data_IF_212414550833
#
_entry.id   IF_212414550833
#
_cell.length_a   1.000
_cell.length_b   1.000
_cell.length_c   1.000
_cell.angle_alpha   90.00
_cell.angle_beta   90.00
_cell.angle_gamma   90.00
#
_symmetry.space_group_name_H-M   'P 1'
#
loop_
_entity.id
_entity.type
_entity.pdbx_description
1 polymer ?
#
# COMPACT_ATOMS: atom_id res chain seq x y z
N UNK A 1 3.44 -17.19 -9.76
CA UNK A 1 4.04 -15.77 -9.33
C UNK A 1 3.21 -15.05 -8.38
N UNK A 2 3.75 -14.26 -7.18
CA UNK A 2 2.95 -13.48 -6.64
C UNK A 2 2.13 -12.64 -7.05
N UNK A 3 1.12 -12.51 -7.00
CA UNK A 3 0.48 -10.87 -7.36
C UNK A 3 1.07 -10.15 -6.56
N UNK A 4 0.71 -8.55 -6.88
CA UNK A 4 0.83 -7.10 -6.65
C UNK A 4 -0.20 -6.66 -6.64
N UNK A 5 -0.53 -6.29 -5.26
CA UNK A 5 -1.57 -5.64 -4.90
C UNK A 5 -1.62 -4.92 -4.05
N UNK A 6 -1.94 -3.27 -4.54
CA UNK A 6 -2.42 -2.23 -3.86
C UNK A 6 -3.66 -2.15 -3.02
N UNK A 7 -3.50 -2.21 -1.59
CA UNK A 7 -4.45 -2.18 -1.16
C UNK A 7 -4.18 -0.78 0.50
N UNK A 8 -5.61 0.03 0.04
CA UNK A 8 -5.55 1.31 0.77
C UNK A 8 -6.74 1.87 1.09
N UNK A 9 -7.33 2.78 1.68
CA UNK A 9 -7.83 3.89 2.04
C UNK A 9 -7.41 4.95 0.54
N UNK A 10 -8.94 5.60 0.44
CA UNK A 10 -8.72 7.04 -0.27
C UNK A 10 -9.64 7.71 0.23
N UNK A 11 -9.71 8.96 0.12
CA UNK A 11 -10.80 10.01 0.34
C UNK A 11 -11.46 10.18 -1.31
N UNK A 12 -12.68 10.87 -1.51
CA UNK A 12 -13.79 10.56 -2.51
C UNK A 12 -12.82 11.37 -3.50
N UNK A 13 -11.84 12.47 -3.21
CA UNK A 13 -11.34 12.91 -4.58
C UNK A 13 -9.90 11.99 -5.04
N UNK A 14 -9.57 11.02 -4.14
CA UNK A 14 -8.33 10.38 -4.68
C UNK A 14 -6.96 10.88 -3.80
N UNK A 15 -7.32 11.27 -2.64
CA UNK A 15 -6.13 11.63 -1.40
C UNK A 15 -5.73 10.59 -1.03
N UNK A 16 -4.49 9.78 -0.99
CA UNK A 16 -4.40 9.11 0.17
C UNK A 16 -3.83 9.51 1.93
N UNK A 17 -3.20 10.92 1.67
CA UNK A 17 -2.66 11.84 2.66
C UNK A 17 -3.46 12.49 2.60
N UNK A 18 -2.88 13.86 3.47
CA UNK A 18 -3.17 15.37 3.38
C UNK A 18 -1.68 15.58 2.83
N UNK A 19 -0.92 16.97 2.76
CA UNK A 19 0.21 17.88 2.04
C UNK A 19 0.95 17.40 3.65
N UNK A 20 0.97 17.19 4.45
CA UNK A 20 1.41 17.03 5.84
C UNK A 20 2.05 15.25 5.74
N UNK A 21 1.12 14.32 5.09
CA UNK A 21 1.82 12.97 5.17
C UNK A 21 0.88 12.37 6.50
N UNK A 22 -0.47 13.28 6.49
CA UNK A 22 -0.98 12.99 7.84
C UNK A 22 -2.18 12.12 7.61
N UNK A 23 -2.98 10.98 8.32
CA UNK A 23 -4.15 10.50 7.45
C UNK A 23 -5.01 10.46 8.95
N UNK A 24 -5.36 11.94 9.43
CA UNK A 24 -6.33 12.10 10.35
C UNK A 24 -7.83 11.95 9.58
N UNK A 25 -7.18 12.42 8.61
CA UNK A 25 -9.44 12.23 7.60
C UNK A 25 -9.96 10.76 7.75
N UNK A 26 -8.83 9.91 7.78
CA UNK A 26 -9.36 8.24 7.70
C UNK A 26 -9.75 8.21 9.49
N UNK A 27 -9.08 8.61 10.38
CA UNK A 27 -9.29 8.07 11.60
C UNK A 27 -11.04 8.16 12.31
N UNK A 28 -11.23 9.75 11.88
CA UNK A 28 -12.73 10.16 12.33
C UNK A 28 -13.71 9.51 10.88
N UNK A 29 -13.58 8.87 10.30
CA UNK A 29 -14.54 8.40 9.97
C UNK A 29 -15.90 7.35 10.41
N UNK A 30 -17.06 7.49 10.41
CA UNK A 30 -17.69 6.44 11.10
C UNK A 30 -17.50 5.31 10.78
N UNK A 31 -17.44 4.12 11.98
CA UNK A 31 -17.23 2.40 11.46
C UNK A 31 -15.94 2.41 10.73
N UNK A 32 -14.61 2.59 11.17
CA UNK A 32 -13.58 2.71 10.12
C UNK A 32 -13.13 1.20 11.01
N UNK A 33 -13.96 0.26 12.15
CA UNK A 33 -12.87 -0.42 12.80
C UNK A 33 -13.98 -1.70 11.95
N UNK A 34 -15.09 -1.23 11.23
CA UNK A 34 -15.69 -2.51 10.29
C UNK A 34 -14.89 -2.61 9.10
N UNK A 35 -13.78 -2.31 8.34
CA UNK A 35 -13.00 -2.90 7.57
C UNK A 35 -11.98 -3.76 8.42
N UNK A 36 -11.58 -3.65 9.31
CA UNK A 36 -10.47 -4.36 10.36
C UNK A 36 -10.56 -5.60 9.86
N UNK A 37 -11.89 -6.52 9.98
CA UNK A 37 -11.85 -7.96 9.64
C UNK A 37 -11.93 -8.24 7.95
N UNK A 38 -11.80 -7.22 7.25
CA UNK A 38 -11.92 -8.09 5.66
C UNK A 38 -10.06 -7.25 5.58
N UNK A 39 -9.59 -6.26 5.94
CA UNK A 39 -7.90 -6.37 6.31
C UNK A 39 -7.29 -7.78 6.71
N UNK A 40 -7.44 -7.66 8.26
CA UNK A 40 -6.84 -9.16 8.44
C UNK A 40 -7.04 -10.33 7.62
N UNK A 41 -8.59 -10.22 6.84
CA UNK A 41 -8.05 -11.69 5.77
C UNK A 41 -7.61 -11.44 4.44
N UNK A 42 -7.41 -10.31 4.43
CA UNK A 42 -6.11 -9.70 3.16
C UNK A 42 -5.34 -9.93 3.71
N UNK A 43 -5.20 -9.63 4.51
CA UNK A 43 -3.15 -9.48 5.41
C UNK A 43 -2.74 -10.64 5.83
N UNK A 44 -3.53 -11.81 6.49
CA UNK A 44 -3.25 -13.48 6.30
C UNK A 44 -3.04 -13.60 4.62
N UNK A 45 -3.23 -13.34 3.19
CA UNK A 45 -2.47 -13.54 2.37
C UNK A 45 -1.16 -12.75 1.71
N UNK A 46 -0.65 -12.56 2.63
CA UNK A 46 0.35 -11.44 2.35
C UNK A 46 1.26 -12.06 2.37
N UNK A 47 2.38 -12.20 1.56
CA UNK A 47 4.01 -12.89 2.03
C UNK A 47 4.72 -11.44 2.16
N UNK A 48 4.97 -10.62 1.34
CA UNK A 48 6.01 -9.84 1.02
C UNK A 48 5.57 -8.20 1.65
N UNK A 49 5.72 -7.34 2.27
CA UNK A 49 5.22 -5.43 1.85
C UNK A 49 6.09 -4.95 1.22
N UNK A 50 5.97 -4.32 0.87
CA UNK A 50 6.92 -2.92 -0.23
C UNK A 50 6.39 -1.28 0.01
N UNK A 51 7.14 -0.44 0.91
CA UNK A 51 6.68 0.90 1.08
C UNK A 51 7.52 1.61 0.74
N UNK A 52 7.35 2.51 0.18
CA UNK A 52 8.27 3.90 0.72
C UNK A 52 8.74 4.56 1.51
N UNK A 53 9.91 5.29 1.99
CA UNK A 53 10.14 5.87 3.16
C UNK A 53 9.61 6.89 4.04
N UNK A 54 8.62 7.69 3.37
CA UNK A 54 7.24 8.14 3.99
C UNK A 54 6.54 7.62 4.42
N UNK A 55 6.06 6.37 3.77
CA UNK A 55 4.69 5.30 4.88
C UNK A 55 6.14 4.81 5.67
N UNK A 56 7.11 4.38 5.73
CA UNK A 56 7.38 3.80 6.91
C UNK A 56 8.15 5.26 8.10
N UNK A 57 8.38 6.31 7.51
CA UNK A 57 8.93 7.26 8.54
C UNK A 57 7.37 7.24 9.38
N UNK A 58 5.70 7.30 9.01
CA UNK A 58 4.63 7.57 9.08
C UNK A 58 4.38 6.42 10.27
N UNK A 59 4.62 5.49 9.59
CA UNK A 59 4.50 4.25 10.70
C UNK A 59 5.25 4.28 12.25
N UNK A 60 6.85 4.58 11.79
CA UNK A 60 7.71 4.73 13.07
C UNK A 60 7.14 5.99 13.62
N UNK A 61 6.65 7.20 13.59
CA UNK A 61 6.23 8.33 14.47
C UNK A 61 5.02 7.95 14.58
N UNK A 62 3.87 7.30 14.14
CA UNK A 62 2.51 7.03 14.70
C UNK A 62 2.57 6.14 15.90
N UNK A 63 3.09 5.33 16.28
CA UNK A 63 3.12 4.47 17.21
C UNK A 63 4.32 4.37 17.79
N UNK A 64 5.40 5.10 17.64
CA UNK A 64 6.70 5.48 18.06
C UNK A 64 7.38 4.16 18.41
N UNK A 65 7.42 3.31 17.14
CA UNK A 65 8.06 2.18 16.93
C UNK A 65 9.43 1.97 17.21
N UNK A 66 10.35 2.82 17.01
CA UNK A 66 11.54 2.96 17.93
C UNK A 66 11.83 2.82 19.17
N UNK A 67 10.81 3.03 20.30
CA UNK A 67 10.39 2.95 21.44
C UNK A 67 9.55 2.12 21.88
N UNK A 68 8.84 1.37 21.26
CA UNK A 68 8.72 0.57 21.26
C UNK A 68 7.66 -0.50 20.14
N UNK A 69 8.70 -0.93 19.64
CA UNK A 69 8.97 -2.22 18.31
C UNK A 69 8.24 -3.51 18.98
N UNK A 70 7.66 -3.63 19.79
CA UNK A 70 6.55 -4.75 19.82
C UNK A 70 5.26 -4.26 19.18
N UNK A 71 4.70 -3.07 18.96
CA UNK A 71 3.93 -2.65 18.46
C UNK A 71 3.76 -2.56 16.75
N UNK A 72 4.79 -2.87 15.91
CA UNK A 72 5.29 -3.41 14.75
C UNK A 72 3.36 -4.04 14.58
N UNK A 73 3.10 -3.40 13.03
CA UNK A 73 1.61 -4.14 12.60
C UNK A 73 1.94 -5.82 11.94
N UNK A 74 3.43 -5.71 11.24
CA UNK A 74 3.59 -6.93 10.46
C UNK A 74 4.42 -7.65 11.10
N UNK A 75 4.70 -7.91 12.44
CA UNK A 75 5.77 -9.28 12.74
C UNK A 75 5.76 -10.32 11.83
N UNK A 76 5.42 -10.97 11.22
CA UNK A 76 5.34 -12.12 10.71
C UNK A 76 5.90 -12.02 8.95
N UNK A 77 5.77 -10.99 8.45
CA UNK A 77 5.97 -10.73 6.96
C UNK A 77 7.22 -9.82 7.07
N UNK A 78 7.82 -10.60 6.17
CA UNK A 78 8.91 -9.42 5.23
C UNK A 78 8.79 -8.57 4.61
N UNK A 79 9.30 -6.93 5.22
CA UNK A 79 8.95 -5.81 4.59
C UNK A 79 9.99 -4.92 4.02
N UNK A 80 9.91 -4.43 2.52
CA UNK A 80 11.04 -3.75 1.66
C UNK A 80 10.54 -2.57 1.72
N UNK A 81 11.63 -1.52 1.98
CA UNK A 81 11.64 0.16 2.51
C UNK A 81 12.33 0.62 1.43
N UNK A 82 11.54 1.04 0.00
CA UNK A 82 12.55 1.82 -0.88
C UNK A 82 12.96 3.38 -0.32
N UNK A 83 14.52 3.68 -0.18
CA UNK A 83 14.62 4.55 0.32
C UNK A 83 15.91 4.93 -0.19
N UNK A 84 16.59 6.40 -0.29
CA UNK A 84 17.58 6.64 -1.05
C UNK A 84 18.71 7.16 0.36
N UNK A 85 17.56 6.81 1.59
CA UNK A 85 17.96 7.75 3.04
C UNK A 85 17.94 6.20 3.72
N UNK A 86 19.08 6.55 4.67
CA UNK A 86 19.56 5.80 6.19
C UNK A 86 18.26 6.23 6.66
N UNK A 87 17.46 4.96 7.37
CA UNK A 87 16.08 5.17 8.16
C UNK A 87 16.42 4.64 9.23
N UNK A 88 16.06 4.68 10.54
CA UNK A 88 16.09 3.56 11.78
C UNK A 88 15.29 2.16 11.50
N UNK A 89 15.89 1.59 12.15
CA UNK A 89 15.53 0.04 11.97
C UNK A 89 14.66 -0.55 13.06
N UNK A 90 13.29 -0.75 12.80
CA UNK A 90 12.40 -1.63 14.04
C UNK A 90 13.01 -2.69 14.89
N UNK A 91 13.54 -2.95 15.89
CA UNK A 91 14.16 -3.91 16.56
C UNK A 91 13.42 -5.56 16.54
N UNK A 92 13.67 -6.00 15.93
CA UNK A 92 13.00 -7.96 15.82
C UNK A 92 11.91 -7.55 14.31
N UNK A 93 12.28 -6.67 13.96
CA UNK A 93 11.58 -7.27 12.29
C UNK A 93 12.51 -7.08 11.55
N UNK A 94 12.12 -7.94 10.21
CA UNK A 94 12.23 -8.30 8.90
C UNK A 94 11.86 -6.80 8.36
N UNK A 95 12.98 -6.21 8.63
CA UNK A 95 12.84 -4.94 7.36
C UNK A 95 13.86 -4.67 6.77
N UNK A 96 14.04 -4.73 5.32
CA UNK A 96 15.17 -4.66 4.13
C UNK A 96 14.88 -3.63 3.57
N UNK A 97 15.84 -3.19 3.90
CA UNK A 97 15.97 -1.30 3.19
C UNK A 97 16.90 -1.17 1.82
N UNK A 98 16.17 -0.81 0.82
CA UNK A 98 16.78 -0.81 -0.87
C UNK A 98 17.08 0.43 -1.10
N UNK A 99 17.49 0.59 -1.96
CA UNK A 99 17.64 1.83 -2.90
C UNK A 99 17.27 1.39 -4.48
N UNK A 100 17.05 1.97 -4.98
CA UNK A 100 17.12 1.96 -6.60
C UNK A 100 15.44 1.71 -7.20
N UNK A 101 15.40 1.34 -8.09
CA UNK A 101 13.89 1.60 -8.70
C UNK A 101 13.45 -0.64 -8.36
N UNK A 102 11.66 -0.06 -8.78
CA UNK A 102 11.58 -1.60 -8.24
C UNK A 102 11.57 -2.86 -9.77
N UNK A 103 12.57 -2.22 -10.51
CA UNK A 103 12.94 -3.61 -11.43
C UNK A 103 14.25 -4.16 -11.02
N UNK A 104 14.91 -3.28 -9.90
CA UNK A 104 15.99 -4.02 -9.07
C UNK A 104 15.85 -4.71 -8.03
N UNK A 105 14.41 -4.37 -7.69
CA UNK A 105 13.80 -4.72 -6.19
C UNK A 105 13.08 -6.08 -6.61
N UNK A 106 12.58 -6.25 -7.90
CA UNK A 106 11.83 -7.50 -8.56
C UNK A 106 11.71 -8.81 -7.28
N UNK A 107 13.14 -9.47 -8.50
CA UNK A 107 13.76 -10.42 -7.84
C UNK A 107 13.19 -10.77 -6.96
N UNK A 108 14.27 -9.88 -5.56
CA UNK A 108 14.25 -10.12 -4.27
C UNK A 108 12.70 -9.89 -3.53
N UNK A 109 12.35 -9.30 -3.52
CA UNK A 109 10.45 -9.11 -3.75
C UNK A 109 9.74 -10.44 -3.49
N UNK A 110 9.83 -10.58 -5.28
CA UNK A 110 8.58 -12.24 -5.50
C UNK A 110 9.53 -13.13 -4.91
N UNK A 111 11.04 -13.76 -4.69
CA UNK A 111 11.57 -14.89 -3.78
C UNK A 111 11.05 -14.86 -2.21
N UNK A 112 10.85 -13.34 -1.89
CA UNK A 112 10.08 -13.72 -0.32
C UNK A 112 8.85 -13.54 -0.32
N UNK A 113 8.25 -13.16 -0.98
CA UNK A 113 6.90 -13.53 -1.40
C UNK A 113 6.20 -14.74 -1.51
N UNK A 114 7.34 -15.85 -2.30
CA UNK A 114 6.86 -16.88 -2.44
C UNK A 114 5.49 -16.75 -3.34
N UNK A 115 4.80 -18.07 -3.20
CA UNK A 115 3.51 -17.63 -3.25
C UNK A 115 2.15 -17.21 -3.12
N UNK A 116 2.36 -16.22 -2.04
CA UNK A 116 1.41 -14.93 -1.39
C UNK A 116 1.95 -14.04 -2.51
N UNK A 117 0.62 -13.04 -1.76
CA UNK A 117 0.83 -12.16 -2.49
C UNK A 117 1.66 -10.89 -1.89
N UNK A 118 2.30 -9.86 -2.83
CA UNK A 118 3.11 -8.53 -2.36
C UNK A 118 1.86 -7.39 -2.16
N UNK A 119 2.14 -6.59 -1.26
CA UNK A 119 0.98 -5.83 -0.79
C UNK A 119 1.66 -4.62 -1.10
N UNK A 120 1.49 -3.80 -1.98
CA UNK A 120 2.47 -2.35 -1.88
C UNK A 120 1.36 -1.45 -0.77
N UNK A 121 2.19 -1.25 0.36
CA UNK A 121 1.12 -0.12 1.05
C UNK A 121 1.64 0.87 1.03
N UNK A 122 2.25 1.82 0.56
CA UNK A 122 1.90 2.73 -0.46
C UNK A 122 3.52 3.89 -0.69
N UNK A 123 3.38 5.23 -1.21
CA UNK A 123 2.65 5.86 -1.70
C UNK A 123 2.51 5.70 -2.81
N UNK A 124 1.34 6.41 -3.57
CA UNK A 124 0.96 6.21 -4.86
C UNK A 124 2.03 6.39 -5.85
N UNK A 125 3.00 7.00 -6.17
CA UNK A 125 4.01 6.86 -6.45
C UNK A 125 5.17 5.69 -6.84
N UNK A 126 5.21 4.90 -5.62
CA UNK A 126 5.73 3.69 -5.78
C UNK A 126 4.60 2.87 -6.39
N UNK A 127 3.29 2.61 -6.15
CA UNK A 127 2.47 1.80 -7.03
C UNK A 127 3.03 2.14 -8.50
N UNK A 128 2.68 3.19 -8.86
CA UNK A 128 2.59 3.70 -9.98
C UNK A 128 4.43 3.10 -11.14
N UNK A 129 5.52 2.92 -10.02
CA UNK A 129 6.56 2.50 -10.64
C UNK A 129 6.18 0.91 -10.85
N UNK A 130 5.26 0.10 -9.60
CA UNK A 130 5.10 -1.19 -10.14
C UNK A 130 3.98 -1.31 -11.53
N UNK A 131 3.27 -0.47 -11.81
CA UNK A 131 2.33 -0.13 -12.78
C UNK A 131 2.82 -0.02 -13.95
N UNK A 132 3.50 0.61 -14.06
CA UNK A 132 5.17 1.00 -15.54
C UNK A 132 5.78 -0.28 -15.84
N UNK A 133 6.39 -1.04 -14.51
CA UNK A 133 6.96 -2.34 -15.25
C UNK A 133 6.09 -2.92 -15.07
N UNK A 134 4.47 -3.06 -15.23
CA UNK A 134 3.56 -4.42 -15.78
C UNK A 134 4.05 -4.92 -14.44
N UNK A 135 3.90 -4.88 -13.34
CA UNK A 135 3.69 -6.03 -11.90
C UNK A 135 2.76 -5.65 -11.31
N UNK A 136 1.88 -4.62 -11.26
CA UNK A 136 0.86 -4.02 -10.73
C UNK A 136 -0.08 -5.16 -11.55
N UNK A 137 -1.12 -5.94 -10.30
CA UNK A 137 -1.81 -6.92 -10.61
C UNK A 137 -3.27 -6.66 -10.21
N UNK A 138 -3.60 -6.06 -9.01
CA UNK A 138 -4.64 -5.40 -8.73
C UNK A 138 -4.82 -4.52 -7.97
N UNK A 139 -5.91 -3.53 -7.57
CA UNK A 139 -6.28 -1.94 -6.93
C UNK A 139 -7.37 -2.67 -5.99
N UNK A 140 -6.91 -2.61 -4.61
CA UNK A 140 -8.15 -2.43 -3.66
C UNK A 140 -8.55 -1.05 -3.04
N UNK A 141 -9.53 -0.28 -3.05
CA UNK A 141 -9.73 1.03 -2.29
C UNK A 141 -10.65 1.03 -1.65
N UNK A 142 -10.60 1.32 -0.45
CA UNK A 142 -11.65 1.57 0.61
C UNK A 142 -11.93 3.06 0.48
N UNK A 143 -12.90 3.94 -0.20
CA UNK A 143 -13.34 5.08 -0.69
C UNK A 143 -14.24 5.58 0.34
N UNK A 144 -13.12 6.73 1.39
CA UNK A 144 -14.17 7.64 2.40
C UNK A 144 -14.96 8.49 2.04
N UNK A 145 -16.13 9.03 2.87
CA UNK A 145 -16.54 10.27 2.69
C UNK A 145 -15.87 11.32 2.95
N UNK A 146 -14.61 11.45 2.24
CA UNK A 146 -14.10 12.95 2.34
C UNK A 146 -13.32 12.88 1.72
N UNK A 147 -13.37 14.75 1.35
CA UNK A 147 -12.73 15.63 0.34
C UNK A 147 -11.39 15.87 0.74
N UNK A 148 -10.32 15.95 0.64
CA UNK A 148 -9.07 17.14 0.63
C UNK A 148 -9.08 18.09 -0.46
N UNK A 149 -8.75 19.10 0.23
CA UNK A 149 -7.98 20.61 -0.88
C UNK A 149 -7.11 19.94 -1.56
N UNK A 150 -6.08 19.38 -0.80
CA UNK A 150 -4.98 19.07 -1.72
C UNK A 150 -4.10 17.79 -0.51
N UNK A 151 -3.24 16.95 -1.32
CA UNK A 151 -2.51 16.06 -0.35
C UNK A 151 -1.85 14.97 -1.76
N UNK A 152 -1.38 13.72 -0.84
CA UNK A 152 -0.97 12.61 -2.20
C UNK A 152 -1.76 12.06 -2.89
N UNK A 153 -1.43 12.02 -4.59
CA UNK A 153 -1.86 10.96 -4.91
C UNK A 153 -2.27 9.99 -4.73
N UNK A 154 -3.60 9.28 -5.17
CA UNK A 154 -3.99 7.65 -4.66
C UNK A 154 -3.23 6.97 -5.95
N UNK A 155 -2.63 7.19 -6.95
CA UNK A 155 -1.95 7.07 -8.07
C UNK A 155 -2.36 7.48 -9.36
N UNK A 156 -0.79 8.41 -9.15
CA UNK A 156 -0.67 9.47 -9.98
C UNK A 156 -0.12 8.61 -11.29
N UNK A 157 -0.56 8.06 -11.86
CA UNK A 157 0.25 7.55 -13.26
C UNK A 157 -1.55 7.21 -14.29
N UNK A 158 -1.04 7.45 -15.53
CA UNK A 158 -2.44 7.09 -16.42
C UNK A 158 -2.48 5.57 -16.39
N UNK A 159 -3.56 4.89 -16.85
CA UNK A 159 -4.14 3.69 -16.67
C UNK A 159 -5.37 3.83 -17.31
N UNK A 160 -5.03 3.48 -18.41
CA UNK A 160 -6.63 2.75 -19.82
C UNK A 160 -7.30 2.41 -19.03
N UNK A 161 -8.70 2.65 -19.37
CA UNK A 161 -9.78 1.59 -19.07
C UNK A 161 -10.22 0.26 -19.43
N UNK A 162 -9.50 -0.06 -20.43
CA UNK A 162 -8.95 -1.29 -21.67
C UNK A 162 -8.28 -2.51 -20.82
N UNK A 163 -7.18 -1.66 -19.36
CA UNK A 163 -6.65 -1.86 -19.11
C UNK A 163 -6.95 -2.28 -17.04
N UNK A 164 -8.22 -2.09 -16.89
CA UNK A 164 -8.99 -2.17 -15.72
C UNK A 164 -10.08 -2.62 -15.94
N UNK A 165 -10.17 -4.10 -14.70
CA UNK A 165 -11.27 -4.28 -14.82
C UNK A 165 -11.79 -4.13 -13.32
N UNK A 166 -13.12 -3.70 -12.77
CA UNK A 166 -13.83 -3.84 -11.90
C UNK A 166 -14.62 -5.47 -11.58
N UNK A 167 -13.94 -5.44 -10.59
CA UNK A 167 -14.10 -7.06 -10.07
C UNK A 167 -15.21 -7.43 -8.71
N UNK A 168 -15.28 -6.06 -7.87
CA UNK A 168 -16.37 -6.09 -7.04
C UNK A 168 -16.49 -4.58 -6.57
N UNK A 169 -17.29 -4.23 -5.65
CA UNK A 169 -17.89 -3.19 -5.44
C UNK A 169 -19.18 -3.87 -4.10
N UNK A 170 -18.54 -3.33 -2.57
CA UNK A 170 -19.17 -3.60 -1.57
C UNK A 170 -19.40 -2.00 -0.84
N UNK A 171 -20.24 -2.39 0.51
CA UNK A 171 -19.89 -1.28 1.79
C UNK A 171 -19.65 -1.97 2.76
N UNK A 172 -18.77 -1.00 3.46
CA UNK A 172 -18.34 -1.51 4.51
C UNK A 172 -18.14 0.05 5.48
N UNK A 173 -19.32 -0.42 6.63
CA UNK A 173 -19.16 1.33 7.49
C UNK A 173 -19.92 2.04 6.22
N UNK A 174 -18.79 3.42 6.55
CA UNK A 174 -19.34 4.50 5.25
C UNK A 174 -18.32 3.91 4.11
N UNK A 175 -17.40 3.40 3.75
CA UNK A 175 -16.50 3.08 2.62
C UNK A 175 -17.35 2.47 1.33
N UNK A 176 -16.88 2.98 0.10
CA UNK A 176 -16.96 2.22 -0.65
C UNK A 176 -16.00 1.34 -0.88
N UNK A 177 -16.07 -0.03 -1.17
CA UNK A 177 -14.95 -0.74 -1.43
C UNK A 177 -14.93 -1.16 -2.51
N UNK A 178 -13.92 -1.09 -3.32
CA UNK A 178 -13.48 -1.23 -5.23
C UNK A 178 -12.48 -2.10 -4.82
N UNK A 179 -12.38 -3.25 -6.02
CA UNK A 179 -11.52 -4.24 -6.64
C UNK A 179 -11.23 -4.19 -8.01
N UNK A 180 -10.26 -3.77 -8.14
CA UNK A 180 -10.04 -3.88 -9.76
C UNK A 180 -8.52 -4.45 -10.02
N UNK A 181 -8.97 -5.64 -11.24
CA UNK A 181 -7.52 -6.40 -11.31
C UNK A 181 -6.90 -5.37 -12.96
N UNK A 182 -5.92 -5.51 -13.10
CA UNK A 182 -5.08 -4.61 -13.94
C UNK A 182 -4.16 -5.44 -14.53
N UNK A 183 -4.42 -5.65 -16.28
CA UNK A 183 -3.59 -6.00 -16.66
C UNK A 183 -2.02 -5.26 -16.88
N UNK A 184 -1.29 -6.30 -17.19
CA UNK A 184 0.19 -6.07 -17.14
C UNK A 184 0.14 -5.26 -18.57
N UNK A 185 0.73 -3.83 -18.71
CA UNK A 185 0.90 -3.19 -19.85
C UNK A 185 2.10 -4.09 -20.98
N UNK A 186 1.43 -4.37 -22.10
CA UNK A 186 2.82 -4.67 -22.79
C UNK A 186 3.91 -3.27 -23.03
N UNK A 187 4.98 -3.71 -22.93
CA UNK A 187 6.14 -2.62 -22.77
C UNK A 187 6.16 -3.12 -24.36
N UNK A 188 5.95 -1.64 -24.77
CA UNK A 188 5.78 -1.54 -26.50
C UNK A 188 7.42 -0.80 -26.92
#
# INVERSE_FOLDING_TARGET
MPRVVYNTATTLNGYIADEDNSLSWLFVVPSADQAESAFSTFLAGVGALVMGSTTYEWLLDHENLIDHPEKWFYPDIVSFVLSSRSLPQIAGADIRFRRGDVGALWAEVSQAAGSADIWIVGGGDLVGQFADAGHLDEIRVSVAPVTLASGKPLLPRRIESDRMTLEAVAKTGQFAELVYSVRGGSVG
#
